data_IF_174677588020
#
_entry.id   IF_174677588020
#
_cell.length_a   1.000
_cell.length_b   1.000
_cell.length_c   1.000
_cell.angle_alpha   90.00
_cell.angle_beta   90.00
_cell.angle_gamma   90.00
#
_symmetry.space_group_name_H-M   'P 1'
#
loop_
_entity.id
_entity.type
_entity.pdbx_description
1 polymer ?
#
# COMPACT_ATOMS: atom_id res chain seq x y z
N UNK A 1 -12.85 36.21 -6.62
CA UNK A 1 -11.64 36.02 -5.75
C UNK A 1 -12.03 34.28 -5.57
N UNK A 2 -10.94 33.65 -5.87
CA UNK A 2 -11.03 32.14 -5.97
C UNK A 2 -10.45 31.92 -4.61
N UNK A 3 -10.71 31.70 -3.33
CA UNK A 3 -10.30 31.22 -2.03
C UNK A 3 -9.24 30.39 -2.04
N UNK A 4 -7.70 30.61 -1.67
CA UNK A 4 -6.86 29.52 -1.85
C UNK A 4 -7.21 28.18 -0.81
N UNK A 5 -7.28 26.99 -1.54
CA UNK A 5 -7.86 26.11 -0.34
C UNK A 5 -6.95 25.86 1.08
N UNK A 6 -7.25 26.16 2.04
CA UNK A 6 -6.29 25.75 3.10
C UNK A 6 -6.04 24.35 3.28
N UNK A 7 -4.89 23.97 3.78
CA UNK A 7 -4.00 22.57 3.68
C UNK A 7 -4.78 21.76 4.74
N UNK A 8 -5.84 20.72 4.56
CA UNK A 8 -6.57 19.96 5.90
C UNK A 8 -4.65 19.55 6.79
N UNK A 9 -5.48 19.04 7.77
CA UNK A 9 -4.37 18.50 8.80
C UNK A 9 -3.97 17.35 8.06
N UNK A 10 -2.66 16.41 8.19
CA UNK A 10 -2.54 15.42 7.94
C UNK A 10 -2.94 14.26 8.54
N UNK A 11 -3.40 12.78 8.67
CA UNK A 11 -3.46 11.97 9.43
C UNK A 11 -2.82 11.19 10.28
N UNK A 12 -2.81 11.58 11.44
CA UNK A 12 -1.81 10.56 12.28
C UNK A 12 -1.92 9.16 12.60
N UNK A 13 -1.20 8.37 12.77
CA UNK A 13 -0.97 6.94 12.90
C UNK A 13 -2.80 6.31 13.42
N UNK A 14 -2.44 6.64 14.42
CA UNK A 14 -3.80 6.35 15.38
C UNK A 14 -4.96 6.41 14.54
N UNK A 15 -5.39 7.32 13.57
CA UNK A 15 -6.55 7.79 13.33
C UNK A 15 -6.24 6.60 11.39
N UNK A 16 -4.82 6.36 11.40
CA UNK A 16 -5.07 5.43 10.26
C UNK A 16 -5.27 4.02 10.66
N UNK A 17 -4.97 3.71 12.05
CA UNK A 17 -5.70 2.08 12.34
C UNK A 17 -6.79 2.46 12.45
N UNK A 18 -7.71 2.96 12.95
CA UNK A 18 -9.16 3.35 13.63
C UNK A 18 -10.02 3.47 12.30
N UNK A 19 -9.37 4.53 11.00
CA UNK A 19 -9.94 3.67 9.18
C UNK A 19 -9.61 2.60 8.99
N UNK A 20 -8.82 2.10 9.62
CA UNK A 20 -8.47 0.69 8.52
C UNK A 20 -9.13 -0.62 9.50
N UNK A 21 -10.02 -0.18 10.81
CA UNK A 21 -10.51 -0.57 11.61
C UNK A 21 -12.00 -0.94 10.79
N UNK A 22 -12.56 0.60 10.69
CA UNK A 22 -13.80 0.79 9.92
C UNK A 22 -13.73 0.32 8.38
N UNK A 23 -12.68 0.69 7.67
CA UNK A 23 -12.91 -0.06 6.47
C UNK A 23 -12.64 -1.58 6.09
N UNK A 24 -12.30 -2.24 7.33
CA UNK A 24 -12.14 -3.94 6.94
C UNK A 24 -13.67 -4.61 7.57
N UNK A 25 -14.25 -3.84 8.44
CA UNK A 25 -15.93 -3.75 8.20
C UNK A 25 -16.68 -3.73 6.97
N UNK A 26 -16.46 -2.59 6.09
CA UNK A 26 -17.42 -2.35 5.15
C UNK A 26 -16.75 -2.85 4.03
N UNK A 27 -14.98 -3.42 4.25
CA UNK A 27 -14.75 -4.13 3.13
C UNK A 27 -15.65 -5.03 1.38
N UNK A 28 -16.35 -5.76 2.07
CA UNK A 28 -16.88 -6.46 1.09
C UNK A 28 -17.76 -5.85 0.47
N UNK A 29 -18.53 -4.30 0.41
CA UNK A 29 -19.52 -3.67 0.30
C UNK A 29 -18.43 -3.17 -0.94
N UNK A 30 -17.28 -2.21 -0.12
CA UNK A 30 -16.31 -1.28 -0.60
C UNK A 30 -15.73 -1.60 -1.67
N UNK A 31 -15.49 -3.33 -2.04
CA UNK A 31 -14.34 -3.32 -2.65
C UNK A 31 -15.03 -4.57 -3.90
N UNK A 32 -16.25 -4.71 -3.70
CA UNK A 32 -17.41 -5.86 -4.92
C UNK A 32 -16.52 -5.00 -6.23
N UNK A 33 -16.70 -5.61 -7.25
CA UNK A 33 -16.48 -5.33 -8.78
C UNK A 33 -17.29 -4.73 -9.21
N UNK A 34 -18.52 -5.09 -8.32
CA UNK A 34 -20.18 -4.51 -9.23
C UNK A 34 -19.97 -3.35 -9.67
N UNK A 35 -20.68 -2.53 -10.91
CA UNK A 35 -20.82 -1.57 -11.22
C UNK A 35 -22.42 -0.75 -11.94
N UNK A 36 -23.42 -2.30 -11.14
CA UNK A 36 -24.60 -1.79 -11.59
C UNK A 36 -25.18 -0.68 -10.90
N UNK A 37 -26.41 0.11 -10.72
CA UNK A 37 -26.89 0.91 -10.17
C UNK A 37 -27.12 0.68 -8.42
N UNK A 38 -27.19 -0.60 -8.16
CA UNK A 38 -27.90 -1.16 -7.03
C UNK A 38 -26.63 -1.07 -5.70
N UNK A 39 -25.36 -1.77 -6.36
CA UNK A 39 -23.81 -1.70 -5.85
C UNK A 39 -23.80 -0.29 -5.71
N UNK A 40 -23.46 0.66 -7.07
CA UNK A 40 -22.82 1.90 -6.55
C UNK A 40 -23.50 2.84 -5.50
N UNK A 41 -25.04 2.87 -5.38
CA UNK A 41 -25.46 3.26 -4.06
C UNK A 41 -25.56 2.67 -2.81
N UNK A 42 -25.27 1.21 -2.76
CA UNK A 42 -24.86 0.68 -1.75
C UNK A 42 -23.55 1.01 -0.76
N UNK A 43 -22.30 0.85 -2.43
CA UNK A 43 -21.12 1.41 -2.06
C UNK A 43 -20.84 3.16 -1.52
N UNK A 44 -21.72 3.97 -1.86
CA UNK A 44 -22.04 5.61 -1.82
C UNK A 44 -22.47 5.08 -0.02
N UNK A 45 -23.57 4.53 0.18
CA UNK A 45 -24.21 4.33 1.19
C UNK A 45 -22.89 3.94 2.82
N UNK A 46 -22.41 2.97 2.06
CA UNK A 46 -21.09 2.38 3.08
C UNK A 46 -19.64 2.90 3.32
N UNK A 47 -19.63 3.98 2.02
CA UNK A 47 -18.61 4.89 2.43
C UNK A 47 -18.69 6.50 3.67
N UNK A 48 -20.20 6.72 3.25
CA UNK A 48 -20.63 7.68 4.24
C UNK A 48 -20.66 7.67 5.28
N UNK A 49 -21.70 6.00 5.80
CA UNK A 49 -21.39 5.62 7.43
C UNK A 49 -20.44 5.43 7.81
N UNK A 50 -19.17 4.59 6.77
CA UNK A 50 -17.46 4.98 7.35
C UNK A 50 -17.09 6.16 7.71
N UNK A 51 -17.47 7.12 6.92
CA UNK A 51 -17.17 8.57 7.43
C UNK A 51 -17.65 9.27 8.45
N UNK A 52 -18.87 8.96 8.67
CA UNK A 52 -19.70 9.24 10.14
C UNK A 52 -18.77 8.51 11.78
N UNK A 53 -18.45 7.02 10.97
CA UNK A 53 -18.25 6.37 12.29
C UNK A 53 -16.80 6.87 12.22
N UNK A 54 -16.20 7.13 11.26
CA UNK A 54 -14.80 8.03 11.52
C UNK A 54 -14.73 8.80 12.08
N UNK A 55 -15.45 9.80 11.99
CA UNK A 55 -15.76 10.93 12.19
C UNK A 55 -16.44 11.45 13.64
N UNK A 56 -17.03 10.25 14.63
CA UNK A 56 -17.29 10.35 15.52
C UNK A 56 -16.32 9.55 16.68
N UNK A 57 -15.28 9.12 15.83
CA UNK A 57 -14.05 8.26 17.01
C UNK A 57 -12.89 9.25 16.49
N UNK A 58 -12.61 10.03 15.82
CA UNK A 58 -11.25 11.09 15.12
C UNK A 58 -11.46 12.12 16.05
N UNK A 59 -10.04 12.85 16.89
CA UNK A 59 -9.89 13.58 17.72
C UNK A 59 -9.58 14.85 16.69
N UNK A 60 -9.33 15.03 15.12
CA UNK A 60 -8.76 16.12 14.76
C UNK A 60 -9.91 16.83 13.55
N UNK A 61 -10.92 16.29 14.25
CA UNK A 61 -11.99 16.78 13.70
C UNK A 61 -12.49 16.29 12.03
N UNK A 62 -13.88 16.77 11.69
CA UNK A 62 -14.66 16.12 10.40
C UNK A 62 -13.88 15.71 9.29
N UNK A 63 -13.71 14.51 8.47
CA UNK A 63 -13.68 14.56 7.24
C UNK A 63 -14.48 14.27 6.30
N UNK A 64 -14.49 14.82 4.67
CA UNK A 64 -15.24 14.52 4.00
C UNK A 64 -14.84 13.15 3.23
N UNK A 65 -15.90 12.66 2.74
CA UNK A 65 -16.11 11.40 1.78
C UNK A 65 -14.99 11.45 1.27
N UNK A 66 -14.84 12.41 0.26
CA UNK A 66 -13.54 12.59 -0.62
C UNK A 66 -12.42 12.28 0.24
N UNK A 67 -11.91 13.10 1.23
CA UNK A 67 -10.90 12.81 2.06
C UNK A 67 -11.02 11.66 2.51
N UNK A 68 -11.42 10.83 2.77
CA UNK A 68 -11.47 9.56 3.45
C UNK A 68 -11.08 8.87 2.58
N UNK A 69 -12.01 8.66 0.91
CA UNK A 69 -11.37 7.50 0.01
C UNK A 69 -9.81 8.10 -0.88
N UNK A 70 -9.57 9.37 -0.55
CA UNK A 70 -8.21 9.56 -0.84
C UNK A 70 -7.23 9.13 0.45
N UNK A 71 -7.49 9.24 1.70
CA UNK A 71 -6.51 8.13 2.32
C UNK A 71 -6.80 6.40 1.78
N UNK A 72 -7.65 6.12 1.84
CA UNK A 72 -7.66 4.69 1.77
C UNK A 72 -7.14 4.62 0.47
N UNK A 73 -7.39 5.17 -0.79
CA UNK A 73 -6.46 5.04 -1.99
C UNK A 73 -4.66 4.71 -1.59
N UNK A 74 -4.35 6.14 -1.06
CA UNK A 74 -2.97 6.31 -0.56
C UNK A 74 -2.47 5.53 0.17
N UNK A 75 -3.56 4.78 0.81
CA UNK A 75 -2.68 3.73 2.08
C UNK A 75 -2.36 2.25 1.14
N UNK A 76 -3.43 1.95 0.59
CA UNK A 76 -3.33 1.24 -0.63
C UNK A 76 -2.19 1.71 -1.38
N UNK A 77 -1.79 2.34 -2.06
CA UNK A 77 -0.57 2.79 -2.82
C UNK A 77 0.94 2.49 -2.20
N UNK A 78 0.93 2.70 -0.98
CA UNK A 78 1.59 3.23 -0.17
C UNK A 78 2.23 1.87 0.43
N UNK A 79 1.05 0.85 0.63
CA UNK A 79 2.10 -0.86 1.26
C UNK A 79 1.86 -1.55 -0.25
N UNK A 80 1.33 -1.36 -1.21
CA UNK A 80 2.11 -2.04 -2.35
C UNK A 80 3.19 -1.06 -2.50
N UNK A 81 3.47 -0.01 -2.83
CA UNK A 81 5.22 0.18 -2.66
C UNK A 81 5.93 -0.08 -1.91
N UNK A 82 5.10 -0.20 -0.81
CA UNK A 82 6.33 -1.18 0.06
C UNK A 82 6.94 -2.87 0.02
N UNK A 83 5.66 -3.61 -0.43
CA UNK A 83 6.69 -4.53 -0.25
C UNK A 83 7.15 -4.71 -1.97
N UNK A 84 6.63 -3.70 -3.24
CA UNK A 84 7.62 -3.90 -4.54
C UNK A 84 8.79 -3.54 -3.72
N UNK A 85 9.25 -2.80 -2.63
CA UNK A 85 10.71 -2.62 -2.30
C UNK A 85 11.64 -3.68 -1.36
N UNK A 86 10.54 -4.02 -0.70
CA UNK A 86 11.11 -5.46 -0.06
C UNK A 86 11.24 -6.58 -0.79
N UNK A 87 10.91 -6.45 -2.02
CA UNK A 87 10.75 -7.55 -2.77
C UNK A 87 12.02 -7.50 -3.73
N UNK A 88 12.24 -6.25 -4.17
CA UNK A 88 13.24 -5.99 -4.82
C UNK A 88 14.59 -5.94 -3.93
N UNK A 89 14.81 -5.55 -2.73
CA UNK A 89 15.98 -5.83 -1.71
C UNK A 89 16.16 -7.30 -1.54
N UNK A 90 15.03 -7.78 -1.24
CA UNK A 90 15.18 -9.53 -1.44
C UNK A 90 15.90 -10.39 -2.60
N UNK A 91 15.73 -9.59 -3.69
CA UNK A 91 15.99 -10.51 -4.89
C UNK A 91 17.60 -10.25 -4.93
N UNK A 92 18.02 -8.97 -4.62
CA UNK A 92 19.27 -8.33 -4.70
C UNK A 92 20.03 -8.93 -3.29
N UNK A 93 19.46 -9.46 -2.51
CA UNK A 93 20.27 -9.71 -1.07
C UNK A 93 20.60 -11.34 -1.45
N UNK A 94 19.39 -12.14 -2.49
CA UNK A 94 19.59 -13.45 -2.20
C UNK A 94 20.44 -13.85 -3.95
N UNK A 95 20.87 -13.01 -4.41
CA UNK A 95 21.74 -13.55 -5.84
C UNK A 95 23.34 -12.83 -5.44
N UNK A 96 23.83 -12.51 -3.79
CA UNK A 96 24.93 -12.47 -3.38
C UNK A 96 25.61 -13.58 -2.70
N UNK A 97 25.19 -14.33 -2.66
CA UNK A 97 25.77 -15.65 -2.22
C UNK A 97 26.52 -16.56 -2.93
N UNK A 98 27.03 -16.65 -4.04
CA UNK A 98 28.03 -16.89 -4.59
C UNK A 98 29.28 -16.05 -5.19
N UNK A 99 30.28 -16.52 -5.49
CA UNK A 99 31.81 -15.49 -5.57
C UNK A 99 32.20 -14.97 -6.81
N UNK A 100 31.54 -13.67 -6.53
CA UNK A 100 31.22 -12.83 -7.49
C UNK A 100 31.85 -11.36 -6.52
N UNK A 101 32.44 -10.84 -7.55
CA UNK A 101 33.33 -9.29 -7.36
C UNK A 101 32.21 -8.46 -6.88
N UNK A 102 31.97 -8.30 -5.48
CA UNK A 102 30.43 -7.65 -4.97
C UNK A 102 30.87 -5.87 -4.91
N UNK A 103 31.66 -5.65 -5.47
CA UNK A 103 32.61 -4.58 -5.72
C UNK A 103 32.52 -3.95 -6.75
N UNK A 104 32.68 -4.58 -8.08
CA UNK A 104 32.57 -4.35 -9.35
C UNK A 104 30.32 -4.44 -9.61
N UNK A 105 29.60 -5.09 -9.28
CA UNK A 105 28.16 -5.44 -8.91
C UNK A 105 27.52 -4.43 -8.06
N UNK A 106 28.38 -3.51 -7.49
CA UNK A 106 27.48 -2.48 -6.51
C UNK A 106 28.02 -1.17 -7.15
N UNK A 107 29.24 -1.32 -8.41
CA UNK A 107 29.09 0.01 -9.17
C UNK A 107 28.48 0.19 -10.18
N UNK A 108 28.85 -1.03 -11.22
CA UNK A 108 27.47 -1.36 -11.33
C UNK A 108 26.41 -0.66 -11.43
N UNK A 109 25.83 -1.15 -10.39
CA UNK A 109 24.32 -1.00 -9.44
C UNK A 109 24.01 0.64 -9.35
N UNK A 110 25.18 1.48 -9.27
CA UNK A 110 25.38 2.47 -8.65
C UNK A 110 25.26 3.36 -9.73
N UNK A 111 25.90 2.87 -11.26
CA UNK A 111 25.82 3.32 -12.84
C UNK A 111 24.59 2.74 -13.09
N UNK A 112 23.66 1.91 -13.13
CA UNK A 112 22.30 1.23 -13.59
C UNK A 112 21.27 2.36 -12.61
N UNK A 113 21.57 2.89 -11.75
CA UNK A 113 21.08 3.72 -11.20
C UNK A 113 20.68 5.03 -11.28
N UNK A 114 21.48 5.70 -11.61
CA UNK A 114 22.07 6.93 -12.36
C UNK A 114 20.95 6.90 -13.91
N UNK A 115 20.48 5.87 -14.43
CA UNK A 115 19.99 5.59 -15.61
C UNK A 115 18.67 5.96 -15.22
N UNK A 116 18.24 5.07 -14.47
CA UNK A 116 16.96 4.97 -13.32
C UNK A 116 16.19 6.45 -13.28
N UNK A 117 17.14 7.36 -12.43
CA UNK A 117 17.30 8.51 -11.79
C UNK A 117 16.67 10.18 -13.08
N UNK A 118 17.15 9.47 -14.01
CA UNK A 118 17.28 10.40 -15.19
C UNK A 118 15.46 10.52 -15.66
N UNK A 119 14.49 9.71 -15.10
CA UNK A 119 13.03 9.46 -15.17
C UNK A 119 12.49 10.24 -14.17
N UNK A 120 12.88 11.46 -13.87
CA UNK A 120 11.37 11.95 -12.37
C UNK A 120 12.34 12.18 -11.20
N UNK A 121 13.58 12.96 -10.75
CA UNK A 121 13.71 13.82 -9.63
C UNK A 121 13.09 13.53 -8.44
N UNK A 122 13.09 12.25 -7.92
CA UNK A 122 12.36 12.55 -6.49
C UNK A 122 13.61 11.12 -5.83
N UNK A 123 14.28 12.02 -4.51
CA UNK A 123 14.97 10.80 -3.80
C UNK A 123 13.92 9.54 -3.11
N UNK A 124 14.41 8.81 -3.68
CA UNK A 124 14.15 7.34 -2.93
C UNK A 124 14.19 7.18 -1.93
N UNK A 125 13.58 7.30 -0.36
CA UNK A 125 12.87 6.34 0.88
C UNK A 125 12.54 4.89 0.86
N UNK A 126 13.41 4.27 1.32
CA UNK A 126 12.81 3.05 1.78
C UNK A 126 11.59 3.36 2.62
N UNK A 127 10.60 2.71 2.70
CA UNK A 127 9.45 2.86 3.90
C UNK A 127 9.79 1.45 4.29
N UNK A 128 9.59 1.11 5.48
CA UNK A 128 9.73 -0.06 6.04
C UNK A 128 7.98 -0.38 5.70
N UNK A 129 7.79 -1.79 6.01
CA UNK A 129 6.17 -2.03 6.23
C UNK A 129 5.75 -1.97 7.93
N UNK A 130 4.88 -0.96 7.70
CA UNK A 130 4.02 -1.23 9.15
C UNK A 130 2.90 -1.92 9.41
N UNK A 131 2.77 -2.10 10.71
CA UNK A 131 1.46 -2.88 10.91
C UNK A 131 0.08 -2.81 9.85
N UNK A 132 0.17 -1.32 9.95
CA UNK A 132 -0.96 -0.87 9.31
C UNK A 132 -1.08 -1.41 7.73
N UNK A 133 -0.46 -1.27 6.97
CA UNK A 133 0.07 -1.73 5.39
C UNK A 133 0.53 -3.12 5.82
N UNK A 134 0.79 -4.11 6.77
CA UNK A 134 0.66 -5.34 6.96
C UNK A 134 -0.89 -5.75 6.89
N UNK A 135 -2.13 -5.02 7.76
CA UNK A 135 -3.11 -5.58 8.02
C UNK A 135 -3.70 -5.44 6.47
N UNK A 136 -3.70 -3.87 5.78
CA UNK A 136 -3.83 -3.56 4.83
C UNK A 136 -3.80 -4.32 3.45
N UNK A 137 -2.80 -4.49 3.69
CA UNK A 137 -2.36 -5.76 2.18
C UNK A 137 -2.86 -7.25 2.15
N UNK A 138 -3.10 -7.69 3.81
CA UNK A 138 -3.63 -8.93 4.00
C UNK A 138 -5.27 -8.59 2.95
N UNK A 139 -5.99 -7.31 3.81
CA UNK A 139 -7.21 -6.98 3.25
C UNK A 139 -7.51 -6.82 1.89
N UNK A 140 -6.21 -6.62 1.12
CA UNK A 140 -6.61 -6.86 -0.68
C UNK A 140 -5.52 -7.48 -1.22
N UNK A 141 -5.27 -8.50 -0.74
CA UNK A 141 -4.22 -9.49 -1.35
C UNK A 141 -4.10 -9.74 -2.97
N UNK A 142 -5.78 -9.86 -3.39
CA UNK A 142 -5.44 -10.19 -4.33
C UNK A 142 -5.83 -8.81 -5.74
N UNK A 143 -5.50 -7.73 -5.16
CA UNK A 143 -5.00 -6.91 -5.80
C UNK A 143 -3.55 -6.53 -5.52
N UNK A 144 -2.91 -6.70 -4.52
CA UNK A 144 -1.95 -6.25 -4.42
C UNK A 144 -0.55 -7.29 -4.85
N UNK A 145 -0.96 -8.40 -5.64
CA UNK A 145 -0.44 -9.65 -5.96
C UNK A 145 -0.06 -9.60 -7.44
N UNK A 146 1.24 -8.88 -7.85
CA UNK A 146 1.79 -8.78 -9.39
C UNK A 146 1.30 -10.13 -10.01
N UNK A 147 1.15 -9.37 -11.40
CA UNK A 147 0.87 -10.41 -12.27
C UNK A 147 2.05 -10.73 -13.20
N UNK A 148 2.30 -12.31 -12.77
CA UNK A 148 3.83 -12.99 -13.65
C UNK A 148 3.61 -12.98 -14.98
N UNK A 149 4.03 -12.03 -15.31
CA UNK A 149 4.65 -11.48 -16.77
C UNK A 149 6.04 -11.44 -17.16
N UNK A 150 6.27 -12.88 -17.63
CA UNK A 150 7.41 -13.56 -18.53
C UNK A 150 8.34 -12.07 -19.07
N UNK A 151 7.54 -11.64 -19.71
CA UNK A 151 8.00 -10.07 -20.82
C UNK A 151 8.08 -9.10 -20.41
N UNK A 152 8.48 -8.51 -18.70
CA UNK A 152 8.76 -7.49 -18.17
C UNK A 152 9.90 -7.60 -17.48
N UNK A 153 10.67 -6.68 -17.49
CA UNK A 153 11.81 -6.23 -17.31
C UNK A 153 12.02 -6.38 -15.42
N UNK A 154 10.75 -6.38 -14.72
CA UNK A 154 10.45 -6.28 -13.34
C UNK A 154 10.02 -7.28 -12.71
N UNK A 155 10.03 -8.33 -13.25
CA UNK A 155 9.21 -9.88 -13.27
C UNK A 155 10.22 -10.72 -12.40
N UNK A 156 11.34 -10.64 -12.25
CA UNK A 156 12.59 -10.95 -11.80
C UNK A 156 12.60 -10.90 -10.36
N UNK A 157 11.86 -9.54 -9.96
CA UNK A 157 11.37 -9.34 -8.35
C UNK A 157 10.85 -10.11 -7.75
N UNK A 158 9.74 -10.88 -8.69
CA UNK A 158 9.11 -11.77 -8.04
C UNK A 158 9.41 -13.12 -7.92
N UNK A 159 10.71 -13.20 -8.35
CA UNK A 159 10.60 -14.95 -7.77
C UNK A 159 10.67 -15.87 -7.16
N UNK A 160 10.11 -16.39 -6.43
CA UNK A 160 9.65 -16.97 -4.93
C UNK A 160 8.71 -16.17 -4.32
N UNK A 161 7.92 -15.21 -4.91
CA UNK A 161 6.85 -14.43 -3.43
C UNK A 161 5.65 -14.92 -3.27
N UNK A 162 6.17 -16.04 -2.17
CA UNK A 162 4.94 -16.55 -1.12
C UNK A 162 4.69 -15.32 -0.26
N UNK A 163 3.82 -14.65 -0.74
CA UNK A 163 3.29 -13.75 0.59
C UNK A 163 3.29 -14.31 1.91
N UNK A 164 4.40 -14.08 2.61
CA UNK A 164 4.52 -14.34 3.57
C UNK A 164 3.28 -14.14 4.92
N UNK A 165 2.26 -13.87 4.54
CA UNK A 165 0.91 -13.95 5.15
C UNK A 165 -0.17 -14.64 4.85
N UNK A 166 0.21 -15.80 4.34
CA UNK A 166 -0.59 -16.84 4.78
C UNK A 166 -0.30 -17.45 5.57
N UNK A 167 -1.22 -17.67 7.06
CA UNK A 167 -1.79 -17.71 8.09
C UNK A 167 -0.59 -17.79 9.52
N UNK A 168 0.45 -17.56 9.29
CA UNK A 168 1.10 -17.05 10.69
C UNK A 168 1.14 -16.09 11.67
N UNK A 169 0.36 -14.58 10.96
CA UNK A 169 0.28 -13.55 11.13
C UNK A 169 -1.31 -13.41 12.39
N UNK A 170 -2.21 -14.12 11.34
CA UNK A 170 -3.25 -14.35 12.29
C UNK A 170 -3.63 -15.28 13.48
N UNK A 171 -2.62 -16.38 13.60
CA UNK A 171 -2.61 -17.28 14.69
C UNK A 171 -2.06 -17.14 16.11
N UNK A 172 -0.99 -15.74 15.69
CA UNK A 172 -0.07 -14.89 16.50
C UNK A 172 -0.92 -14.15 17.54
N UNK A 173 -2.18 -13.75 17.38
CA UNK A 173 -3.07 -12.56 18.30
C UNK A 173 -4.29 -13.81 18.54
N UNK A 174 -4.59 -14.94 18.69
CA UNK A 174 -5.54 -15.30 18.93
C UNK A 174 -5.71 -16.70 19.97
N UNK A 175 -4.00 -16.73 20.36
CA UNK A 175 -3.76 -17.19 21.55
C UNK A 175 -2.92 -16.53 22.47
#
# INVERSE_FOLDING_TARGET
MEQKRERGKNFTEQEKEIALTILERFRPVLEDKKTDGTSLKEKRKAWDQAVEEFNAMSSSGPRTTQQFKFLWSNMKRVAKKTVAAVNKRRYIDEECDEDVDVEQLIKKRREEKKHITKTGGGKYQPSELTEVDARLLAMIESQAKPLANIYDDDNIYHRGMTLIYSYDFILAHIY
#
